data_IF_000033236618
#
_entry.id   IF_000033236618
#
_cell.length_a   1.000
_cell.length_b   1.000
_cell.length_c   1.000
_cell.angle_alpha   90.00
_cell.angle_beta   90.00
_cell.angle_gamma   90.00
#
_symmetry.space_group_name_H-M   'P 1'
#
loop_
_entity.id
_entity.type
_entity.pdbx_description
1 polymer ?
#
# COMPACT_ATOMS: atom_id res chain seq x y z
N UNK A 1 22.44 19.65 0.30
CA UNK A 1 22.67 18.87 -0.87
C UNK A 1 22.70 17.28 -0.02
N UNK A 2 22.15 16.49 -0.26
CA UNK A 2 21.87 15.18 -0.23
C UNK A 2 20.71 14.64 -0.98
N UNK A 3 21.19 13.92 -2.06
CA UNK A 3 20.88 13.27 -2.96
C UNK A 3 20.17 12.22 -2.27
N UNK A 4 19.03 12.39 -1.93
CA UNK A 4 18.43 10.95 -1.69
C UNK A 4 18.60 9.88 -3.03
N UNK A 5 19.51 8.54 -2.27
CA UNK A 5 18.81 7.49 -2.90
C UNK A 5 17.51 7.22 -3.37
N UNK A 6 17.00 7.23 -4.60
CA UNK A 6 15.50 7.08 -5.16
C UNK A 6 15.40 5.30 -5.07
N UNK A 7 15.22 4.37 -5.06
CA UNK A 7 15.34 3.75 -5.43
C UNK A 7 14.16 3.13 -5.88
N UNK A 8 14.39 2.87 -7.56
CA UNK A 8 13.98 2.74 -8.50
C UNK A 8 13.02 1.20 -8.74
N UNK A 9 12.58 0.68 -7.88
CA UNK A 9 11.73 -1.21 -8.31
C UNK A 9 11.09 -0.92 -9.78
N UNK A 10 11.73 -1.56 -10.55
CA UNK A 10 11.51 -1.97 -11.89
C UNK A 10 11.07 -3.27 -12.32
N UNK A 11 9.69 -3.75 -11.45
CA UNK A 11 8.87 -4.77 -11.92
C UNK A 11 8.89 -4.38 -14.07
N UNK A 12 9.37 -5.49 -14.42
CA UNK A 12 8.97 -5.62 -15.50
C UNK A 12 7.90 -6.31 -16.08
N UNK A 13 6.61 -5.13 -15.90
CA UNK A 13 5.46 -5.25 -15.94
C UNK A 13 5.54 -6.01 -17.76
N UNK A 14 4.96 -6.76 -18.35
CA UNK A 14 5.00 -7.47 -19.13
C UNK A 14 3.90 -6.79 -20.08
N UNK A 15 3.46 -6.43 -21.42
CA UNK A 15 2.87 -6.06 -22.32
C UNK A 15 1.63 -6.83 -21.89
N UNK A 16 0.25 -5.95 -21.85
CA UNK A 16 -1.11 -6.40 -21.43
C UNK A 16 -1.97 -7.95 -22.51
N UNK A 17 -1.29 -7.49 -23.47
CA UNK A 17 -1.09 -8.71 -24.59
C UNK A 17 -0.79 -10.39 -23.83
N UNK A 18 -0.24 -10.43 -22.84
CA UNK A 18 0.51 -11.73 -22.01
C UNK A 18 -0.69 -11.83 -21.08
N UNK A 19 -1.83 -11.25 -21.23
CA UNK A 19 -2.94 -11.56 -19.88
C UNK A 19 -3.17 -12.53 -19.63
N UNK A 20 -3.49 -13.44 -20.38
CA UNK A 20 -3.50 -14.87 -20.47
C UNK A 20 -2.52 -15.71 -19.37
N UNK A 21 -1.26 -15.51 -19.76
CA UNK A 21 -0.31 -16.34 -18.95
C UNK A 21 -0.13 -15.43 -17.81
N UNK A 22 -1.10 -14.28 -17.03
CA UNK A 22 -1.04 -13.45 -15.74
C UNK A 22 -2.08 -14.29 -14.82
N UNK A 23 -2.54 -15.37 -14.52
CA UNK A 23 -2.62 -16.43 -14.02
C UNK A 23 -2.14 -16.03 -12.44
N UNK A 24 -2.71 -15.92 -11.60
CA UNK A 24 -2.22 -16.09 -9.89
C UNK A 24 -0.82 -16.79 -9.72
N UNK A 25 -1.40 -18.55 -10.30
CA UNK A 25 -0.32 -19.26 -10.24
C UNK A 25 0.81 -19.22 -11.43
N UNK A 26 0.76 -18.57 -12.12
CA UNK A 26 1.91 -18.27 -13.60
C UNK A 26 2.60 -16.68 -12.87
N UNK A 27 2.14 -16.50 -12.06
CA UNK A 27 2.71 -14.93 -11.64
C UNK A 27 3.56 -15.70 -10.52
N UNK A 28 3.32 -16.51 -9.41
CA UNK A 28 3.83 -17.16 -8.58
C UNK A 28 4.66 -18.29 -8.83
N UNK A 29 4.64 -18.39 -9.92
CA UNK A 29 5.86 -19.37 -11.01
C UNK A 29 6.85 -18.22 -11.02
N UNK A 30 6.69 -17.58 -12.05
CA UNK A 30 7.70 -16.35 -12.41
C UNK A 30 8.11 -15.72 -11.53
N UNK A 31 7.83 -15.50 -10.15
CA UNK A 31 8.07 -14.93 -8.91
C UNK A 31 8.95 -15.84 -8.15
N UNK A 32 8.48 -16.99 -8.28
CA UNK A 32 9.39 -18.46 -7.88
C UNK A 32 10.39 -18.38 -8.25
N UNK A 33 10.40 -18.75 -9.65
CA UNK A 33 11.45 -18.58 -10.70
C UNK A 33 12.73 -17.84 -10.54
N UNK A 34 12.16 -16.63 -10.48
CA UNK A 34 13.30 -15.26 -10.22
C UNK A 34 13.57 -15.07 -8.28
N UNK A 35 13.37 -15.88 -7.88
CA UNK A 35 13.92 -16.05 -6.50
C UNK A 35 14.75 -16.98 -6.59
N UNK A 36 14.20 -18.32 -7.05
CA UNK A 36 15.65 -19.24 -7.56
C UNK A 36 16.69 -18.70 -8.28
N UNK A 37 16.41 -18.18 -9.55
CA UNK A 37 17.53 -17.46 -9.81
C UNK A 37 18.30 -16.46 -8.92
N UNK A 38 18.07 -15.74 -7.96
CA UNK A 38 19.06 -15.23 -7.95
C UNK A 38 19.65 -15.69 -6.58
N UNK A 39 18.90 -17.06 -5.84
CA UNK A 39 19.64 -18.21 -4.72
C UNK A 39 20.53 -18.89 -5.26
N UNK A 40 20.46 -19.15 -6.59
CA UNK A 40 21.40 -19.64 -7.03
C UNK A 40 22.87 -19.63 -7.67
N UNK A 41 22.35 -17.86 -8.14
CA UNK A 41 24.08 -16.81 -7.91
C UNK A 41 24.65 -17.05 -6.92
N UNK A 42 23.83 -16.05 -5.69
CA UNK A 42 24.32 -16.02 -4.47
C UNK A 42 25.11 -17.37 -3.77
N UNK A 43 24.58 -18.43 -3.99
CA UNK A 43 25.24 -20.03 -3.78
C UNK A 43 26.56 -20.15 -4.77
N UNK A 44 26.38 -19.97 -5.95
CA UNK A 44 27.32 -19.80 -6.74
C UNK A 44 28.61 -19.40 -6.76
N UNK A 45 28.01 -18.12 -5.94
CA UNK A 45 29.02 -16.55 -5.33
C UNK A 45 29.82 -17.17 -4.03
N UNK A 46 29.01 -18.10 -3.11
CA UNK A 46 29.39 -18.40 -2.16
C UNK A 46 30.63 -19.66 -2.84
N UNK A 47 30.76 -20.50 -3.41
CA UNK A 47 30.72 -21.56 -3.64
C UNK A 47 32.65 -21.43 -4.19
N UNK A 48 32.62 -20.45 -4.95
CA UNK A 48 33.92 -19.67 -5.10
C UNK A 48 34.74 -18.58 -4.00
N UNK A 49 34.12 -18.68 -2.86
CA UNK A 49 34.92 -17.97 -1.92
C UNK A 49 35.04 -18.85 -0.25
N UNK A 50 35.77 -20.26 -0.81
CA UNK A 50 35.83 -20.88 0.38
C UNK A 50 37.32 -20.83 0.40
N UNK A 51 38.48 -20.15 -0.52
CA UNK A 51 39.91 -19.95 0.06
C UNK A 51 40.01 -18.52 -0.54
N UNK A 52 40.48 -17.84 0.49
CA UNK A 52 40.91 -16.97 0.53
C UNK A 52 40.72 -15.39 1.40
N UNK A 53 41.03 -15.84 3.08
CA UNK A 53 41.43 -14.41 3.57
C UNK A 53 40.09 -13.58 4.08
N UNK A 54 40.01 -14.02 5.29
CA UNK A 54 39.33 -13.33 6.75
C UNK A 54 40.69 -12.14 6.81
N UNK A 55 40.06 -11.34 6.13
CA UNK A 55 40.10 -9.70 6.87
C UNK A 55 40.33 -8.51 5.29
N UNK A 56 39.67 -7.61 5.71
CA UNK A 56 39.39 -6.36 5.64
C UNK A 56 38.41 -6.27 4.12
N UNK A 57 36.64 -6.00 4.28
CA UNK A 57 36.50 -5.01 3.16
C UNK A 57 35.05 -5.07 4.04
N UNK A 58 34.23 -4.23 4.69
CA UNK A 58 32.89 -3.91 4.75
C UNK A 58 32.82 -2.59 3.34
N UNK A 59 32.44 -3.06 2.15
CA UNK A 59 32.54 -3.27 0.86
C UNK A 59 30.78 -3.38 1.27
N UNK A 60 29.90 -2.60 1.42
CA UNK A 60 28.45 -2.65 1.37
C UNK A 60 28.25 -2.74 -0.30
N UNK A 61 28.29 -4.84 -0.05
CA UNK A 61 27.65 -5.03 -1.52
C UNK A 61 25.86 -4.61 -1.76
N UNK A 62 26.04 -3.60 -2.90
CA UNK A 62 24.97 -2.69 -3.49
C UNK A 62 24.16 -4.12 -3.81
N UNK A 63 23.18 -4.39 -3.61
CA UNK A 63 22.46 -5.54 -3.55
C UNK A 63 21.78 -4.76 -5.16
N UNK A 64 22.34 -5.87 -6.05
CA UNK A 64 21.58 -5.70 -7.38
C UNK A 64 20.30 -6.05 -7.55
N UNK A 65 19.52 -4.94 -7.67
CA UNK A 65 17.81 -4.84 -8.09
C UNK A 65 17.77 -6.21 -9.39
N UNK A 66 17.20 -7.43 -9.37
CA UNK A 66 17.14 -8.49 -10.29
C UNK A 66 15.42 -8.38 -10.69
N UNK A 67 14.90 -8.04 -11.28
CA UNK A 67 13.35 -8.26 -11.71
C UNK A 67 12.46 -7.33 -10.67
N UNK A 68 13.05 -6.58 -9.72
CA UNK A 68 12.17 -5.99 -8.58
C UNK A 68 12.43 -6.39 -7.08
N UNK A 69 13.48 -7.48 -6.97
CA UNK A 69 14.01 -7.94 -6.51
C UNK A 69 15.49 -7.51 -5.56
N UNK A 70 15.23 -7.24 -4.14
CA UNK A 70 16.44 -6.75 -3.60
C UNK A 70 16.56 -7.25 -2.87
N UNK A 71 18.12 -8.52 -2.65
CA UNK A 71 18.20 -9.77 -1.80
C UNK A 71 17.85 -10.58 -1.47
N UNK A 72 18.49 -10.85 -0.37
CA UNK A 72 17.33 -12.20 -0.19
C UNK A 72 16.26 -12.20 0.59
N UNK A 73 15.06 -12.60 0.36
CA UNK A 73 13.75 -12.82 1.41
C UNK A 73 13.99 -13.92 2.16
N UNK A 74 13.80 -13.77 3.23
CA UNK A 74 13.32 -14.81 4.09
C UNK A 74 11.97 -15.56 4.00
N UNK A 75 11.29 -14.95 3.25
CA UNK A 75 10.18 -15.49 3.40
C UNK A 75 10.02 -16.71 2.36
N UNK A 76 10.96 -16.34 1.07
CA UNK A 76 10.99 -17.72 0.42
C UNK A 76 11.78 -18.90 1.01
N UNK A 77 11.93 -19.10 2.38
CA UNK A 77 12.49 -20.36 2.84
C UNK A 77 10.74 -21.23 3.86
N UNK A 78 9.72 -20.89 3.51
CA UNK A 78 8.66 -21.42 4.02
C UNK A 78 7.94 -21.87 3.12
N UNK A 79 7.81 -23.48 3.56
CA UNK A 79 7.33 -24.11 2.39
C UNK A 79 5.65 -24.08 2.07
N UNK A 80 4.84 -23.00 2.38
CA UNK A 80 3.60 -22.91 2.23
C UNK A 80 3.03 -21.34 1.77
N UNK A 81 4.02 -20.30 1.76
CA UNK A 81 4.44 -19.13 1.16
C UNK A 81 4.59 -19.03 -0.07
N UNK A 82 3.73 -18.85 -0.81
CA UNK A 82 4.00 -18.17 -2.43
C UNK A 82 3.60 -16.95 -2.68
N UNK A 83 4.81 -16.18 -3.21
CA UNK A 83 4.74 -14.41 -3.38
C UNK A 83 3.44 -13.90 -4.38
N UNK A 84 3.19 -14.86 -5.69
CA UNK A 84 1.88 -14.48 -6.18
C UNK A 84 0.17 -14.75 -5.36
N UNK A 85 0.25 -16.13 -4.49
CA UNK A 85 -1.49 -16.12 -3.85
C UNK A 85 -1.28 -15.68 -2.80
N UNK A 86 -0.11 -15.16 -1.97
CA UNK A 86 0.23 -14.96 -0.35
C UNK A 86 0.19 -13.64 0.06
N UNK A 87 -0.09 -12.26 -1.07
CA UNK A 87 -0.11 -11.15 -0.90
C UNK A 87 -1.57 -10.86 -1.37
N UNK A 88 -2.54 -10.33 -0.51
CA UNK A 88 -3.75 -9.95 -0.83
C UNK A 88 -4.01 -8.37 -1.18
N UNK A 89 -4.53 -8.30 -2.38
CA UNK A 89 -4.70 -6.92 -3.11
C UNK A 89 -5.79 -5.90 -2.14
N UNK A 90 -4.82 -5.44 -0.87
CA UNK A 90 -5.56 -4.37 -0.48
C UNK A 90 -5.67 -3.11 -0.48
N UNK A 91 -7.11 -2.72 -0.13
CA UNK A 91 -7.86 -1.47 -0.37
C UNK A 91 -7.51 -0.13 -0.63
N UNK A 92 -5.97 -0.02 0.15
CA UNK A 92 -5.27 0.92 0.39
C UNK A 92 -3.51 1.03 -0.48
N UNK A 93 -3.10 -0.16 -0.36
CA UNK A 93 -2.00 -0.07 -0.84
C UNK A 93 -2.09 -0.36 -2.79
N UNK A 94 -2.75 -1.00 -2.88
CA UNK A 94 -3.30 -1.65 -4.39
C UNK A 94 -4.11 -0.59 -5.23
N UNK A 95 -5.27 -0.20 -4.31
CA UNK A 95 -6.59 0.43 -5.03
C UNK A 95 -5.90 1.81 -4.89
N UNK A 96 -6.56 2.71 -3.53
CA UNK A 96 -6.87 4.10 -3.49
C UNK A 96 -5.52 4.60 -3.44
N UNK A 97 -4.03 4.34 -3.26
CA UNK A 97 -2.54 4.68 -3.22
C UNK A 97 -1.55 4.28 -3.90
N UNK A 98 -2.45 3.08 -4.48
CA UNK A 98 -1.61 2.47 -5.39
C UNK A 98 -2.34 2.74 -6.92
N UNK A 99 -3.51 1.95 -7.64
CA UNK A 99 -3.92 2.24 -8.97
C UNK A 99 -4.58 3.90 -9.15
N UNK A 100 -4.96 4.23 -8.37
CA UNK A 100 -6.21 5.62 -8.26
C UNK A 100 -4.98 6.83 -8.26
N UNK A 101 -3.98 6.91 -7.42
CA UNK A 101 -3.13 7.54 -6.97
C UNK A 101 -2.57 7.96 -8.06
N UNK A 102 -1.69 6.99 -9.23
CA UNK A 102 -1.51 7.11 -10.33
C UNK A 102 -2.29 7.04 -11.17
N UNK A 103 -3.47 6.73 -11.64
CA UNK A 103 -4.17 7.39 -12.58
C UNK A 103 -4.50 8.90 -12.22
N UNK A 104 -4.80 9.60 -10.91
CA UNK A 104 -4.65 11.06 -10.65
C UNK A 104 -3.20 11.91 -10.99
N UNK A 105 -1.77 11.07 -10.57
CA UNK A 105 -0.95 12.01 -11.50
C UNK A 105 -0.54 12.13 -12.84
N UNK A 106 -0.82 10.85 -13.38
CA UNK A 106 -0.93 10.75 -14.96
C UNK A 106 -1.81 12.11 -15.33
N UNK A 107 -3.20 11.98 -14.96
CA UNK A 107 -3.95 12.83 -15.28
C UNK A 107 -3.62 14.83 -15.24
N UNK A 108 -3.38 14.79 -13.91
CA UNK A 108 -3.10 16.14 -13.14
C UNK A 108 -1.90 16.42 -12.72
N UNK A 109 -0.44 15.87 -12.92
CA UNK A 109 0.67 16.19 -12.99
C UNK A 109 0.86 17.17 -14.16
N UNK A 110 2.04 18.33 -13.84
CA UNK A 110 2.79 19.04 -14.47
C UNK A 110 3.28 18.28 -15.57
N UNK A 111 4.48 17.30 -15.13
CA UNK A 111 4.91 16.64 -15.89
C UNK A 111 4.12 15.60 -17.66
N UNK A 112 3.09 15.73 -16.98
CA UNK A 112 2.05 15.37 -18.28
C UNK A 112 1.39 15.81 -19.21
N UNK A 113 1.57 17.70 -18.62
CA UNK A 113 0.62 18.63 -18.92
C UNK A 113 0.23 18.73 -20.79
N UNK A 114 1.11 18.06 -21.61
CA UNK A 114 1.66 18.03 -22.76
C UNK A 114 1.08 16.54 -23.34
N UNK A 115 0.38 16.01 -22.42
CA UNK A 115 -0.11 14.56 -22.95
C UNK A 115 -1.54 14.75 -23.45
N UNK A 116 -2.14 14.25 -24.54
CA UNK A 116 -3.49 14.31 -25.12
C UNK A 116 -4.93 14.16 -24.07
N UNK A 117 -4.65 13.12 -23.18
CA UNK A 117 -5.16 12.63 -22.07
C UNK A 117 -5.36 13.25 -20.30
N UNK A 118 -4.25 14.84 -20.86
CA UNK A 118 -3.70 15.58 -19.73
C UNK A 118 -5.27 16.38 -19.05
N UNK A 119 -5.47 16.27 -17.93
CA UNK A 119 -6.73 17.59 -17.34
C UNK A 119 -5.68 18.51 -16.65
N UNK A 120 -4.41 18.99 -16.51
CA UNK A 120 -3.57 19.74 -15.75
C UNK A 120 -4.42 20.89 -16.67
N UNK A 121 -4.36 20.96 -17.06
CA UNK A 121 -5.10 22.59 -17.34
C UNK A 121 -6.37 22.88 -17.08
N UNK A 122 -6.99 21.59 -16.35
CA UNK A 122 -8.45 21.69 -16.51
C UNK A 122 -8.62 22.09 -14.66
N UNK A 123 -7.54 21.92 -14.10
CA UNK A 123 -7.23 21.58 -12.64
C UNK A 123 -8.26 22.96 -11.88
N UNK A 124 -8.32 24.11 -12.04
CA UNK A 124 -8.96 24.88 -11.16
C UNK A 124 -10.56 24.50 -11.63
N UNK A 125 -10.97 24.49 -12.71
CA UNK A 125 -12.60 24.48 -13.11
C UNK A 125 -13.02 22.65 -12.43
N UNK A 126 -12.03 21.54 -12.07
CA UNK A 126 -12.40 20.71 -11.00
C UNK A 126 -12.52 20.97 -9.91
N UNK A 127 -11.16 21.87 -8.78
CA UNK A 127 -11.24 22.04 -8.14
C UNK A 127 -12.27 22.72 -7.54
N UNK A 128 -13.13 23.51 -8.44
CA UNK A 128 -14.13 24.77 -8.06
C UNK A 128 -15.29 23.38 -8.17
N UNK A 129 -15.70 22.18 -8.72
CA UNK A 129 -16.84 21.27 -8.93
C UNK A 129 -16.35 20.26 -7.73
N UNK A 130 -15.23 20.64 -6.92
CA UNK A 130 -14.92 19.52 -5.74
C UNK A 130 -15.66 20.24 -4.89
N UNK A 131 -15.20 21.55 -4.99
CA UNK A 131 -15.74 22.49 -3.82
C UNK A 131 -17.05 22.50 -3.68
N UNK A 132 -18.37 22.47 -4.60
CA UNK A 132 -19.71 22.16 -3.89
C UNK A 132 -20.36 20.61 -3.44
N UNK A 133 -18.88 19.46 -3.77
CA UNK A 133 -19.39 18.15 -3.03
C UNK A 133 -19.06 18.03 -2.07
N UNK A 134 -20.46 17.73 -1.25
CA UNK A 134 -20.80 17.72 0.46
C UNK A 134 -20.23 16.40 0.32
N UNK A 135 -19.35 16.04 1.84
CA UNK A 135 -19.13 15.01 2.05
C UNK A 135 -19.46 14.87 3.75
N UNK A 136 -19.75 13.21 3.86
CA UNK A 136 -20.28 13.03 5.44
C UNK A 136 -19.45 13.39 6.01
N UNK A 137 -19.79 13.84 7.20
CA UNK A 137 -19.52 14.21 8.17
C UNK A 137 -18.16 13.10 9.33
N UNK A 138 -18.58 12.17 8.78
CA UNK A 138 -17.04 11.11 9.21
C UNK A 138 -15.52 11.43 8.27
N UNK A 139 -16.11 12.13 6.80
CA UNK A 139 -14.92 12.45 7.10
C UNK A 139 -13.97 13.14 6.86
N UNK A 140 -12.75 13.28 7.65
CA UNK A 140 -12.11 14.23 8.23
C UNK A 140 -11.69 15.80 7.33
N UNK A 141 -12.03 15.61 6.06
CA UNK A 141 -11.45 16.67 5.21
C UNK A 141 -12.23 16.96 3.69
N UNK A 142 -12.69 18.48 3.96
CA UNK A 142 -13.02 18.61 2.59
C UNK A 142 -11.84 18.52 1.01
N UNK A 143 -11.79 18.32 0.21
CA UNK A 143 -10.84 18.03 -0.94
C UNK A 143 -9.77 19.21 -0.93
N UNK A 144 -8.92 18.53 -0.66
CA UNK A 144 -7.55 19.75 -1.12
C UNK A 144 -7.55 19.82 -2.90
N UNK A 145 -7.03 20.87 -3.04
CA UNK A 145 -6.84 21.09 -4.37
C UNK A 145 -5.85 19.85 -5.28
N UNK A 146 -6.00 20.21 -6.38
CA UNK A 146 -5.63 18.60 -7.31
C UNK A 146 -3.95 19.27 -7.43
N UNK A 147 -3.65 20.31 -7.57
CA UNK A 147 -2.48 20.92 -7.10
C UNK A 147 -1.15 20.20 -6.68
N UNK A 148 -1.77 19.73 -5.92
CA UNK A 148 -1.26 19.08 -4.48
C UNK A 148 -1.49 17.66 -4.13
N UNK A 149 -1.83 17.04 -5.52
CA UNK A 149 -2.16 15.55 -5.69
C UNK A 149 -0.76 14.58 -5.21
N UNK A 150 0.47 15.36 -5.44
CA UNK A 150 1.75 14.20 -5.05
C UNK A 150 1.92 14.16 -3.65
N UNK A 151 0.75 14.79 -2.50
CA UNK A 151 0.93 15.12 -1.26
C UNK A 151 -0.45 14.91 -0.88
N UNK A 152 -1.07 13.84 -1.26
CA UNK A 152 -2.50 13.46 -0.97
C UNK A 152 -2.04 12.10 -0.13
N UNK A 153 -2.61 11.95 1.24
CA UNK A 153 -2.49 10.91 2.01
C UNK A 153 -3.54 9.51 1.46
N UNK A 154 -3.35 8.57 1.62
CA UNK A 154 -4.68 7.02 0.81
C UNK A 154 -5.91 8.12 1.44
N UNK A 155 -5.95 8.25 2.91
CA UNK A 155 -7.41 8.65 3.25
C UNK A 155 -8.45 9.62 2.27
N UNK A 156 -6.97 10.12 1.22
CA UNK A 156 -7.12 11.85 0.76
C UNK A 156 -8.05 10.95 -1.13
N UNK A 157 -7.33 10.16 -0.88
CA UNK A 157 -7.83 9.65 -2.49
C UNK A 157 -8.78 8.72 -2.60
N UNK A 158 -8.66 7.76 -0.88
CA UNK A 158 -9.88 7.16 -0.74
C UNK A 158 -11.65 8.08 -1.15
N UNK A 159 -10.93 9.13 -0.32
CA UNK A 159 -12.18 10.00 0.09
C UNK A 159 -12.77 10.77 -1.29
N UNK A 160 -11.84 10.95 -2.84
CA UNK A 160 -12.03 11.54 -3.86
C UNK A 160 -12.36 10.71 -5.07
N UNK A 161 -12.05 9.15 -4.56
CA UNK A 161 -12.82 8.36 -5.29
C UNK A 161 -14.24 8.10 -4.71
N UNK A 162 -14.57 8.10 -3.89
CA UNK A 162 -15.70 7.90 -3.61
C UNK A 162 -16.85 9.22 -3.71
N UNK A 163 -16.53 10.06 -3.27
CA UNK A 163 -17.62 11.23 -3.62
C UNK A 163 -17.38 12.58 -4.30
N UNK A 164 -15.98 12.53 -4.64
CA UNK A 164 -15.86 13.70 -5.78
C UNK A 164 -15.40 13.20 -7.29
N UNK A 165 -15.42 11.78 -7.32
CA UNK A 165 -15.38 10.89 -8.76
C UNK A 165 -16.46 11.96 -9.61
N UNK A 166 -17.30 12.08 -9.78
CA UNK A 166 -18.46 12.62 -10.11
C UNK A 166 -18.10 14.22 -10.86
N UNK A 167 -17.68 14.91 -9.98
CA UNK A 167 -16.99 16.26 -10.07
C UNK A 167 -15.76 16.25 -10.81
N UNK A 168 -14.82 15.00 -11.12
CA UNK A 168 -14.06 15.31 -11.78
C UNK A 168 -14.58 14.59 -13.08
N UNK A 169 -15.29 13.86 -13.61
CA UNK A 169 -15.23 12.82 -15.11
C UNK A 169 -16.64 13.69 -15.98
N UNK A 170 -17.11 14.74 -15.06
CA UNK A 170 -17.51 15.47 -16.15
C UNK A 170 -16.27 16.39 -16.73
N UNK A 171 -15.31 16.72 -16.48
CA UNK A 171 -14.43 17.55 -16.84
C UNK A 171 -13.86 16.91 -17.97
N UNK A 172 -13.97 15.65 -18.06
CA UNK A 172 -13.41 14.78 -19.40
C UNK A 172 -14.01 14.86 -20.33
N UNK A 173 -13.42 15.10 -21.38
CA UNK A 173 -13.94 14.97 -23.02
C UNK A 173 -13.64 13.52 -23.98
N UNK A 174 -13.00 13.05 -23.36
CA UNK A 174 -12.14 11.58 -24.05
C UNK A 174 -13.33 10.48 -23.60
N UNK A 175 -13.83 9.72 -24.24
CA UNK A 175 -14.81 8.98 -23.91
C UNK A 175 -14.21 7.39 -23.10
N UNK A 176 -13.25 7.19 -23.88
CA UNK A 176 -12.52 6.11 -23.34
C UNK A 176 -11.88 6.03 -22.25
N UNK A 177 -11.21 7.28 -21.87
CA UNK A 177 -11.04 7.86 -20.42
C UNK A 177 -12.17 8.11 -19.58
N UNK A 178 -13.23 8.20 -19.84
CA UNK A 178 -14.44 8.11 -19.01
C UNK A 178 -14.92 6.49 -18.23
N UNK A 179 -14.68 6.03 -19.76
CA UNK A 179 -15.25 4.22 -19.48
C UNK A 179 -14.09 3.92 -18.32
N UNK A 180 -12.66 4.07 -18.88
CA UNK A 180 -11.92 3.83 -17.29
C UNK A 180 -12.07 4.41 -16.23
N UNK A 181 -12.93 5.22 -15.98
CA UNK A 181 -13.05 5.39 -14.92
C UNK A 181 -14.18 4.63 -14.10
N UNK A 182 -15.52 4.63 -15.10
CA UNK A 182 -16.34 4.08 -14.96
C UNK A 182 -16.26 2.51 -14.64
N UNK A 183 -15.40 1.62 -15.10
CA UNK A 183 -14.38 0.46 -15.12
C UNK A 183 -14.46 0.19 -13.99
N UNK A 184 -13.33 1.11 -13.22
CA UNK A 184 -12.65 1.12 -11.76
C UNK A 184 -13.48 1.50 -10.98
N UNK A 185 -14.36 2.42 -10.83
CA UNK A 185 -15.43 2.33 -9.66
C UNK A 185 -16.53 1.38 -9.54
N UNK A 186 -16.92 1.05 -11.12
CA UNK A 186 -18.00 0.16 -11.11
C UNK A 186 -17.77 -1.18 -10.15
N UNK A 187 -16.37 -1.59 -10.39
CA UNK A 187 -15.57 -2.59 -9.83
C UNK A 187 -15.29 -2.77 -8.52
N UNK A 188 -14.72 -1.52 -7.77
CA UNK A 188 -14.67 -1.43 -6.32
C UNK A 188 -15.64 -1.13 -5.81
N UNK A 189 -16.96 -0.32 -6.33
CA UNK A 189 -18.20 -0.88 -5.48
C UNK A 189 -18.63 -1.65 -5.35
N UNK A 190 -18.48 -2.90 -6.49
CA UNK A 190 -19.15 -4.26 -6.31
C UNK A 190 -18.07 -5.26 -5.13
N UNK A 191 -16.75 -5.02 -5.39
CA UNK A 191 -15.93 -5.72 -4.20
C UNK A 191 -16.21 -5.25 -3.06
N UNK A 192 -17.00 -3.82 -3.05
CA UNK A 192 -17.02 -3.07 -1.29
C UNK A 192 -18.15 -3.05 -1.12
N UNK A 193 -19.22 -4.01 -1.69
CA UNK A 193 -20.70 -4.42 -1.15
C UNK A 193 -20.57 -5.11 -0.10
N UNK A 194 -21.99 -4.98 0.56
CA UNK A 194 -21.67 -5.59 2.34
C UNK A 194 -21.63 -7.33 1.97
N UNK A 195 -22.20 -7.61 0.67
CA UNK A 195 -22.57 -8.92 0.03
C UNK A 195 -22.08 -8.97 -0.87
N UNK A 196 -20.52 -9.73 -1.22
CA UNK A 196 -20.08 -9.98 -2.64
C UNK A 196 -20.43 -11.83 -3.01
N UNK A 197 -21.52 -11.29 -4.06
CA UNK A 197 -21.48 -12.96 -4.69
C UNK A 197 -20.30 -13.40 -5.79
N UNK A 198 -20.12 -14.68 -6.05
CA UNK A 198 -19.65 -15.43 -6.49
C UNK A 198 -19.74 -14.56 -8.11
N UNK A 199 -21.16 -13.89 -8.65
CA UNK A 199 -21.10 -13.31 -9.77
C UNK A 199 -21.03 -12.00 -10.11
N UNK A 200 -20.85 -11.44 -8.58
CA UNK A 200 -19.83 -10.16 -7.97
C UNK A 200 -18.41 -10.01 -8.33
N UNK A 201 -17.78 -11.36 -7.55
CA UNK A 201 -16.16 -11.74 -8.25
C UNK A 201 -16.01 -11.53 -9.66
N UNK A 202 -17.12 -12.70 -10.19
CA UNK A 202 -16.52 -12.73 -11.57
C UNK A 202 -16.54 -11.49 -12.66
N UNK A 203 -18.10 -10.92 -12.46
CA UNK A 203 -18.16 -9.09 -12.57
C UNK A 203 -16.84 -8.08 -12.37
N UNK A 204 -16.87 -8.10 -10.69
CA UNK A 204 -15.28 -7.48 -10.89
C UNK A 204 -13.77 -7.97 -11.44
N UNK A 205 -13.80 -9.24 -11.99
CA UNK A 205 -12.89 -9.68 -12.56
C UNK A 205 -12.57 -9.10 -13.60
N UNK A 206 -13.81 -9.45 -14.23
CA UNK A 206 -14.12 -8.33 -16.05
C UNK A 206 -13.59 -7.44 -16.22
N UNK A 207 -14.74 -6.36 -15.49
CA UNK A 207 -14.11 -5.16 -14.90
C UNK A 207 -12.84 -4.35 -14.74
N UNK A 208 -12.05 -5.35 -14.32
CA UNK A 208 -10.60 -5.10 -13.76
C UNK A 208 -9.63 -5.47 -15.13
N UNK A 209 -9.87 -6.35 -15.55
CA UNK A 209 -9.19 -7.09 -16.68
C UNK A 209 -9.38 -5.89 -17.79
N UNK A 210 -10.57 -5.33 -18.23
CA UNK A 210 -11.14 -3.96 -19.24
C UNK A 210 -10.32 -3.13 -18.71
N UNK A 211 -10.10 -2.77 -17.63
CA UNK A 211 -9.54 -1.21 -16.90
C UNK A 211 -8.37 -1.65 -17.42
N UNK A 212 -7.97 -2.45 -17.14
CA UNK A 212 -6.01 -2.62 -16.97
C UNK A 212 -5.98 -2.88 -18.49
N UNK A 213 -6.52 -3.53 -19.37
CA UNK A 213 -6.42 -3.83 -20.32
C UNK A 213 -6.18 -1.83 -21.44
N UNK A 214 -7.29 -1.14 -21.08
CA UNK A 214 -7.59 0.04 -21.60
C UNK A 214 -6.80 1.57 -20.80
N UNK A 215 -5.94 0.96 -19.82
CA UNK A 215 -5.18 2.04 -19.21
C UNK A 215 -3.89 1.53 -19.81
N UNK A 216 -3.27 0.39 -20.59
CA UNK A 216 -2.14 0.27 -20.79
C UNK A 216 -2.64 0.99 -22.67
N UNK A 217 -3.81 0.52 -23.31
CA UNK A 217 -3.81 1.44 -24.18
C UNK A 217 -3.87 2.95 -24.34
N UNK A 218 -4.49 3.80 -23.21
CA UNK A 218 -4.45 5.14 -22.99
C UNK A 218 -2.78 5.66 -22.50
N UNK A 219 -2.21 4.98 -21.63
CA UNK A 219 -1.58 5.75 -21.10
C UNK A 219 -0.12 4.54 -21.92
N UNK A 220 0.19 3.79 -22.12
CA UNK A 220 1.29 2.83 -22.81
C UNK A 220 1.80 1.79 -21.83
N UNK A 221 2.45 1.30 -22.30
CA UNK A 221 3.04 -0.09 -21.32
C UNK A 221 4.50 0.92 -20.12
N UNK A 222 4.69 1.55 -20.38
CA UNK A 222 6.26 2.48 -19.76
C UNK A 222 5.13 2.65 -18.41
N UNK A 223 3.88 3.07 -18.21
CA UNK A 223 3.03 3.43 -16.97
C UNK A 223 1.95 2.23 -16.60
N UNK A 224 2.36 0.89 -16.83
CA UNK A 224 2.28 -0.17 -16.73
C UNK A 224 2.64 -0.51 -15.11
N UNK A 225 2.56 -0.12 -13.78
CA UNK A 225 3.00 -0.43 -12.49
C UNK A 225 2.78 -1.76 -11.93
N UNK A 226 2.99 -2.19 -10.70
CA UNK A 226 3.06 -3.73 -10.33
C UNK A 226 1.18 -3.42 -9.46
N UNK A 227 1.25 -1.97 -9.01
CA UNK A 227 -0.58 -1.80 -8.41
C UNK A 227 -1.27 -2.04 -9.58
N UNK A 228 -1.12 -1.15 -10.82
CA UNK A 228 -2.23 -1.49 -12.13
C UNK A 228 -1.86 -2.76 -12.44
N UNK A 229 -0.87 -3.95 -12.60
CA UNK A 229 -1.42 -5.02 -12.97
C UNK A 229 -1.68 -5.80 -11.36
N UNK A 230 -1.78 -5.96 -9.97
CA UNK A 230 -2.40 -6.60 -8.95
C UNK A 230 -3.85 -6.12 -9.12
N UNK A 231 -4.34 -5.36 -10.02
CA UNK A 231 -5.84 -5.01 -10.04
C UNK A 231 -6.40 -6.54 -10.49
N UNK A 232 -5.85 -7.19 -11.57
CA UNK A 232 -5.84 -8.45 -12.36
C UNK A 232 -6.58 -9.52 -10.99
N UNK A 233 -5.76 -8.98 -9.96
CA UNK A 233 -5.67 -10.37 -8.68
C UNK A 233 -6.87 -10.04 -7.55
N UNK A 234 -7.73 -9.31 -7.80
CA UNK A 234 -8.16 -8.19 -6.79
C UNK A 234 -9.60 -9.44 -6.66
N UNK A 235 -10.31 -9.94 -7.85
CA UNK A 235 -11.39 -11.10 -7.69
C UNK A 235 -10.73 -12.17 -6.48
N UNK A 236 -9.64 -12.79 -6.86
CA UNK A 236 -9.29 -13.70 -5.64
C UNK A 236 -9.12 -13.65 -4.26
N UNK A 237 -8.55 -12.13 -3.84
CA UNK A 237 -8.82 -11.82 -2.75
C UNK A 237 -10.15 -11.83 -2.27
N UNK A 238 -10.88 -11.71 -3.36
CA UNK A 238 -12.49 -11.36 -2.86
C UNK A 238 -13.12 -12.80 -1.94
N UNK A 239 -12.42 -13.73 -3.34
CA UNK A 239 -12.88 -15.21 -3.42
C UNK A 239 -12.51 -15.86 -1.65
N UNK A 240 -11.10 -15.22 -1.15
CA UNK A 240 -10.59 -15.57 0.08
C UNK A 240 -10.91 -15.23 1.20
N UNK A 241 -11.06 -13.93 0.90
CA UNK A 241 -11.16 -12.95 2.20
C UNK A 241 -12.91 -12.44 2.30
N UNK A 242 -13.21 -12.39 1.44
CA UNK A 242 -14.86 -11.50 1.02
C UNK A 242 -14.55 -10.06 0.72
N UNK A 243 -15.36 -8.93 0.97
CA UNK A 243 -15.43 -7.72 0.84
C UNK A 243 -14.09 -7.00 0.86
N UNK A 244 -14.15 -5.98 0.23
CA UNK A 244 -12.32 -5.52 0.07
C UNK A 244 -12.61 -4.38 1.42
N UNK A 245 -13.06 -4.07 2.22
CA UNK A 245 -12.88 -3.74 3.51
C UNK A 245 -13.00 -4.61 4.66
N UNK A 246 -13.05 -5.36 4.62
CA UNK A 246 -12.73 -6.68 5.43
C UNK A 246 -11.44 -6.50 5.76
N UNK A 247 -10.74 -6.58 4.94
CA UNK A 247 -9.00 -6.63 5.51
C UNK A 247 -8.57 -5.63 4.69
N UNK A 248 -9.06 -4.10 4.81
CA UNK A 248 -8.97 -2.73 4.63
C UNK A 248 -7.70 -2.65 5.38
N UNK A 249 -6.70 -2.25 4.93
CA UNK A 249 -5.38 -1.69 5.96
C UNK A 249 -5.25 0.26 6.44
N UNK A 250 -6.02 0.31 6.62
CA UNK A 250 -6.18 2.04 6.50
C UNK A 250 -6.29 1.83 8.44
N UNK A 251 -6.77 1.14 9.12
CA UNK A 251 -6.84 1.34 10.24
C UNK A 251 -5.36 1.19 11.20
N UNK A 252 -4.87 -0.01 10.17
CA UNK A 252 -3.30 -0.34 10.84
C UNK A 252 -2.74 0.40 10.47
N UNK A 253 -2.54 1.30 9.32
CA UNK A 253 -1.41 2.60 8.88
C UNK A 253 -1.59 3.76 9.93
N UNK A 254 -3.25 3.52 10.61
CA UNK A 254 -3.23 5.20 11.68
C UNK A 254 -2.76 4.39 12.40
N UNK A 255 -2.86 3.31 13.34
CA UNK A 255 -2.38 2.38 14.50
C UNK A 255 -0.91 2.70 14.47
N UNK A 256 0.00 2.15 12.97
CA UNK A 256 1.25 2.22 13.14
C UNK A 256 1.86 3.11 13.20
N UNK A 257 1.30 4.66 12.68
CA UNK A 257 1.69 5.75 12.79
C UNK A 257 1.97 6.62 14.03
N UNK A 258 0.81 6.15 15.21
CA UNK A 258 0.65 6.81 16.31
C UNK A 258 1.81 5.57 17.07
N UNK A 259 1.59 4.70 16.98
CA UNK A 259 2.32 3.57 17.57
C UNK A 259 4.07 4.41 17.77
N UNK A 260 4.41 4.87 16.14
CA UNK A 260 5.61 5.11 15.83
C UNK A 260 5.96 6.23 16.63
N UNK A 261 4.82 7.24 16.74
CA UNK A 261 4.97 8.73 17.26
C UNK A 261 5.29 8.24 18.82
N UNK A 262 5.34 7.43 19.26
CA UNK A 262 5.28 7.32 20.99
C UNK A 262 6.84 6.37 20.92
N UNK A 263 7.85 5.84 20.12
CA UNK A 263 9.05 5.72 20.26
C UNK A 263 10.15 6.61 20.24
N UNK A 264 10.97 7.40 20.81
CA UNK A 264 11.33 8.45 20.74
C UNK A 264 13.22 7.97 20.49
N UNK A 265 13.68 6.63 20.49
CA UNK A 265 14.85 6.56 20.53
C UNK A 265 15.03 5.19 19.30
N UNK A 266 16.75 5.38 19.23
CA UNK A 266 17.01 4.27 18.02
C UNK A 266 17.59 3.28 18.91
N UNK A 267 17.76 2.96 19.56
CA UNK A 267 18.39 1.63 20.35
C UNK A 267 17.14 0.52 20.90
N UNK A 268 17.33 -0.51 20.52
CA UNK A 268 16.08 -1.52 20.52
C UNK A 268 14.60 -1.13 20.12
N UNK A 269 14.83 -0.64 19.17
CA UNK A 269 13.24 0.29 18.52
C UNK A 269 12.02 -0.81 18.60
N UNK A 270 12.42 -2.06 18.25
CA UNK A 270 11.25 -3.29 18.06
C UNK A 270 10.72 -3.43 19.91
N UNK A 271 12.08 -3.63 20.60
CA UNK A 271 11.57 -3.74 22.16
C UNK A 271 10.61 -2.65 22.94
N UNK A 272 11.07 -1.16 21.94
CA UNK A 272 10.36 0.28 22.59
C UNK A 272 8.84 0.07 21.97
N UNK A 273 8.76 -0.22 20.91
CA UNK A 273 7.30 -0.68 20.00
C UNK A 273 6.56 -1.76 20.63
N UNK A 274 6.83 -2.76 20.86
CA UNK A 274 6.57 -3.91 21.43
C UNK A 274 5.83 -3.51 22.55
N UNK A 275 7.06 -2.57 23.63
CA UNK A 275 6.53 -2.25 24.93
C UNK A 275 5.06 -1.26 25.22
N UNK A 276 5.12 -0.07 23.99
CA UNK A 276 4.39 0.98 23.61
C UNK A 276 2.78 0.14 23.16
N UNK A 277 2.79 -0.69 22.21
CA UNK A 277 1.64 -1.57 22.04
C UNK A 277 0.90 -2.26 23.34
N UNK A 278 1.34 -2.88 24.22
CA UNK A 278 1.41 -3.72 25.21
C UNK A 278 0.55 -2.44 26.51
N UNK A 279 1.20 -1.69 26.76
CA UNK A 279 0.99 -0.36 27.58
C UNK A 279 -0.80 -0.09 26.58
N UNK A 280 -0.72 1.02 25.52
CA UNK A 280 -1.77 1.09 24.45
C UNK A 280 -2.75 0.33 25.12
N UNK A 281 -2.62 -0.78 24.61
CA UNK A 281 -3.91 -2.12 24.66
C UNK A 281 -3.79 -2.32 26.14
N UNK A 282 -3.71 -2.41 26.98
CA UNK A 282 -3.63 -2.57 28.50
C UNK A 282 -4.58 -0.69 28.64
N UNK A 283 -4.17 -0.04 28.71
CA UNK A 283 -4.69 1.37 28.94
C UNK A 283 -6.42 0.96 28.02
N UNK A 284 -6.82 0.89 27.12
CA UNK A 284 -7.87 0.93 26.73
C UNK A 284 -8.99 -0.09 26.84
N UNK A 285 -8.08 -1.60 27.39
CA UNK A 285 -9.02 -2.70 28.12
C UNK A 285 -9.50 -1.66 29.84
N UNK A 286 -8.58 -1.51 30.17
CA UNK A 286 -8.66 -0.49 31.79
C UNK A 286 -9.26 1.13 31.41
N UNK A 287 -9.87 1.31 30.34
CA UNK A 287 -10.21 2.75 30.51
C UNK A 287 -11.47 2.73 30.84
N UNK A 288 -12.42 1.28 30.87
CA UNK A 288 -13.84 1.93 31.19
C UNK A 288 -14.42 1.20 32.61
N UNK A 289 -12.89 0.77 33.21
CA UNK A 289 -12.87 0.82 34.76
C UNK A 289 -12.57 1.78 35.51
N UNK A 290 -11.91 3.08 34.83
CA UNK A 290 -11.34 4.14 36.10
C UNK A 290 -10.21 3.51 37.03
N UNK A 291 -9.82 2.68 36.75
CA UNK A 291 -8.95 2.02 37.69
C UNK A 291 -7.86 1.29 36.90
N UNK A 292 -6.46 1.87 36.41
CA UNK A 292 -5.38 0.74 35.99
C UNK A 292 -4.77 -0.02 37.02
N UNK A 293 -4.57 -1.08 37.21
CA UNK A 293 -4.52 -2.04 37.81
C UNK A 293 -2.77 -2.09 38.05
N UNK A 294 -2.56 -1.46 39.33
CA UNK A 294 -1.33 -1.43 40.00
C UNK A 294 -0.37 -2.51 39.84
N UNK A 295 -0.59 -3.59 40.06
CA UNK A 295 -0.14 -4.84 39.50
C UNK A 295 0.21 -5.38 37.90
N UNK A 296 -0.99 -4.75 37.08
CA UNK A 296 -0.66 -4.86 35.96
C UNK A 296 0.71 -3.64 35.53
N UNK A 297 0.49 -2.35 35.51
CA UNK A 297 1.68 -1.49 36.02
C UNK A 297 2.62 -2.11 35.95
N UNK A 298 3.17 -2.42 37.31
CA UNK A 298 4.51 -3.24 38.37
C UNK A 298 4.69 -4.37 37.29
N UNK A 299 4.23 -5.01 36.51
CA UNK A 299 4.24 -6.43 35.84
C UNK A 299 4.52 -5.91 34.34
N UNK A 300 4.23 -4.70 33.97
CA UNK A 300 4.29 -3.67 32.57
C UNK A 300 5.79 -3.39 32.86
N UNK A 301 6.18 -2.77 34.44
CA UNK A 301 7.47 -1.78 34.12
C UNK A 301 8.31 -3.18 34.41
N UNK A 302 8.33 -4.46 35.15
CA UNK A 302 9.15 -5.68 34.90
C UNK A 302 9.54 -6.19 33.61
N UNK A 303 8.44 -6.46 32.93
CA UNK A 303 8.76 -6.37 31.34
C UNK A 303 9.72 -5.78 30.80
N UNK A 304 9.42 -4.36 31.44
CA UNK A 304 9.64 -3.26 30.57
C UNK A 304 11.65 -2.81 30.92
N UNK A 305 11.97 -2.95 31.55
CA UNK A 305 12.95 -3.28 32.72
C UNK A 305 13.34 -2.00 33.08
N UNK A 306 12.08 -0.93 33.33
CA UNK A 306 12.43 0.39 33.40
C UNK A 306 12.71 0.65 35.20
N UNK A 307 14.03 1.57 35.46
CA UNK A 307 14.40 2.03 36.91
C UNK A 307 13.72 2.87 36.97
N UNK A 308 12.48 3.56 37.16
CA UNK A 308 11.66 4.51 37.41
C UNK A 308 11.57 4.90 38.83
N UNK A 309 11.26 5.52 39.71
CA UNK A 309 11.00 5.59 41.01
C UNK A 309 9.82 5.80 41.08
N UNK A 310 9.02 5.55 41.75
CA UNK A 310 7.38 5.25 42.41
C UNK A 310 7.19 6.78 42.26
N UNK A 311 7.23 8.05 42.60
CA UNK A 311 6.90 9.05 42.54
C UNK A 311 6.44 9.57 41.30
N UNK A 312 6.65 9.40 39.72
CA UNK A 312 5.96 9.37 38.48
C UNK A 312 4.58 8.97 38.37
N UNK A 313 4.08 7.72 39.35
CA UNK A 313 3.26 7.56 38.82
C UNK A 313 2.12 8.43 38.97
N UNK A 314 1.63 9.35 39.76
CA UNK A 314 0.72 9.87 39.48
C UNK A 314 0.61 11.49 38.50
N UNK A 315 1.67 11.39 37.82
CA UNK A 315 1.73 12.18 36.85
C UNK A 315 1.56 11.91 35.33
N UNK A 316 1.68 10.55 34.93
CA UNK A 316 1.10 9.70 33.90
C UNK A 316 -0.60 9.52 33.66
N UNK A 317 -0.95 9.21 34.79
CA UNK A 317 -2.68 9.39 35.09
C UNK A 317 -3.15 10.21 34.41
N UNK A 318 -2.90 12.01 35.44
CA UNK A 318 -3.04 13.47 35.17
C UNK A 318 -2.62 13.92 33.74
N UNK A 319 -2.07 12.67 33.03
CA UNK A 319 -1.68 13.29 31.32
C UNK A 319 -2.77 12.37 30.02
N UNK A 320 -2.94 11.78 30.04
CA UNK A 320 -4.06 10.88 29.85
C UNK A 320 -5.64 11.32 29.56
#
# INVERSE_FOLDING_TARGET
RSRGNVITFTIRVYPFKDCELRTQDECARIVEELVDCSNQVNNNSNHTKKKIVKKKLKKKEKHISRYGHLGFCPLTKLKYFHYGTSFLTDSLHTIYAGAFKQLLHLLFDSQYKNESWSLFKKIAQVDESLSLVQTPSTTERRFRSLKFISKYKASEYRCLFHFGLTSLVRHINNNELKNLFFLFVTAINLASSNHVTNEAIDMVKKLLYYFVQNFEEIFGLRHMSSNIHSLLHVHQSLTVMGPLWFYSTFSFEGIDKDLVSTVHGTIEFSKQLIRQHILYRDALIFHNHDSYPLALFTLNERLLDRKQSNIQYKNYIDSC
#
